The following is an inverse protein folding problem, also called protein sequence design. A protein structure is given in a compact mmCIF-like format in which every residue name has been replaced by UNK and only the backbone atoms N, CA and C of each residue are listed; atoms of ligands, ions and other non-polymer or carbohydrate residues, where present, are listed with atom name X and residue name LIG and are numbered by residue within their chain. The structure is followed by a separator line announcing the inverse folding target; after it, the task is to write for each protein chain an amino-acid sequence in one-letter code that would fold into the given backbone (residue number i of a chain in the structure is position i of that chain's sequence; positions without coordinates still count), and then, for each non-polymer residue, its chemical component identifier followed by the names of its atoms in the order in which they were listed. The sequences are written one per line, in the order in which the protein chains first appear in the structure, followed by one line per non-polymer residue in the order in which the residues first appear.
data_IF_407811105566
#
_entry.id   IF_407811105566
#
_cell.length_a   1.000
_cell.length_b   1.000
_cell.length_c   1.000
_cell.angle_alpha   90.00
_cell.angle_beta   90.00
_cell.angle_gamma   90.00
#
_symmetry.space_group_name_H-M   'P 1'
#
loop_
_entity.id
_entity.type
_entity.pdbx_description
1 polymer ?
#
# COMPACT_ATOMS: atom_id res chain seq x y z
N UNK A 1 14.69 -15.07 13.14
CA UNK A 1 14.40 -14.21 12.05
C UNK A 1 15.41 -12.60 12.50
N UNK A 2 16.53 -12.17 11.31
CA UNK A 2 16.59 -10.77 11.75
C UNK A 2 15.85 -10.16 10.53
N UNK A 3 14.77 -9.59 11.11
CA UNK A 3 13.51 -8.67 10.52
C UNK A 3 14.33 -7.72 9.23
N UNK A 4 15.31 -6.74 9.92
CA UNK A 4 15.88 -5.94 8.69
C UNK A 4 16.32 -6.63 7.93
N UNK A 5 16.74 -7.78 7.85
CA UNK A 5 17.68 -8.45 7.05
C UNK A 5 16.77 -8.85 5.88
N UNK A 6 15.49 -9.86 6.52
CA UNK A 6 14.63 -10.43 6.03
C UNK A 6 14.27 -8.92 4.58
N UNK A 7 13.44 -7.98 5.43
CA UNK A 7 13.02 -6.87 4.95
C UNK A 7 13.85 -6.32 3.62
N UNK A 8 15.24 -6.48 3.60
CA UNK A 8 15.87 -5.17 2.84
C UNK A 8 16.22 -6.67 1.54
N UNK A 9 16.12 -7.98 2.37
CA UNK A 9 16.61 -9.05 0.16
C UNK A 9 14.62 -8.85 0.10
N UNK A 10 13.96 -9.00 0.52
CA UNK A 10 12.49 -9.09 -0.27
C UNK A 10 12.22 -7.74 -0.64
N UNK A 11 12.84 -6.68 -0.37
CA UNK A 11 12.80 -5.17 -1.27
C UNK A 11 13.79 -4.91 -2.05
N UNK A 12 14.98 -6.10 -2.03
CA UNK A 12 15.80 -6.31 -3.35
C UNK A 12 15.13 -6.83 -4.27
N UNK A 13 14.54 -7.72 -4.06
CA UNK A 13 13.71 -8.94 -5.09
C UNK A 13 12.68 -8.31 -5.94
N UNK A 14 12.04 -7.50 -4.42
CA UNK A 14 10.75 -6.57 -5.27
C UNK A 14 11.11 -5.49 -6.44
N UNK A 15 12.16 -4.83 -6.05
CA UNK A 15 13.09 -3.70 -6.83
C UNK A 15 13.46 -3.98 -8.08
N UNK A 16 14.41 -5.72 -8.45
CA UNK A 16 15.08 -6.06 -9.42
C UNK A 16 13.69 -6.80 -10.36
N UNK A 17 12.77 -6.52 -9.85
CA UNK A 17 11.14 -7.33 -10.51
C UNK A 17 10.99 -6.19 -11.00
N UNK A 18 10.35 -4.76 -9.97
CA UNK A 18 10.05 -3.78 -10.73
C UNK A 18 10.79 -3.02 -11.66
N UNK A 19 11.79 -2.89 -12.03
CA UNK A 19 12.77 -2.45 -12.75
C UNK A 19 12.33 -2.88 -14.39
N UNK A 20 12.32 -4.56 -14.13
CA UNK A 20 12.01 -5.03 -15.22
C UNK A 20 10.40 -5.21 -15.58
N UNK A 21 9.70 -4.81 -15.37
CA UNK A 21 8.06 -4.49 -15.17
C UNK A 21 8.02 -3.52 -16.22
N UNK A 22 8.48 -2.37 -16.32
CA UNK A 22 8.44 -1.61 -17.12
C UNK A 22 9.40 -0.95 -17.85
N UNK A 23 9.67 -1.16 -19.19
CA UNK A 23 10.61 -1.00 -19.86
C UNK A 23 11.36 -0.03 -20.04
N UNK A 24 12.40 0.03 -20.49
CA UNK A 24 13.32 1.68 -19.73
C UNK A 24 13.36 2.40 -21.36
N UNK A 25 13.06 1.64 -22.60
CA UNK A 25 12.74 2.19 -23.82
C UNK A 25 11.81 1.51 -24.36
N UNK A 26 11.08 2.63 -25.06
CA UNK A 26 10.14 2.30 -26.78
C UNK A 26 10.75 3.00 -27.22
N UNK A 27 10.87 2.73 -29.06
CA UNK A 27 11.02 3.42 -30.17
C UNK A 27 10.13 4.65 -29.97
N UNK A 28 9.02 5.22 -29.21
CA UNK A 28 8.32 5.94 -29.21
C UNK A 28 7.11 6.25 -28.41
N UNK A 29 6.11 7.02 -27.53
CA UNK A 29 7.15 8.11 -27.08
C UNK A 29 7.74 7.20 -26.12
N UNK A 30 9.39 8.01 -25.92
CA UNK A 30 10.05 7.77 -24.67
C UNK A 30 9.40 8.28 -23.41
N UNK A 31 9.12 9.46 -23.16
CA UNK A 31 8.47 10.21 -22.50
C UNK A 31 7.63 9.30 -21.00
N UNK A 32 6.74 8.79 -22.00
CA UNK A 32 5.48 8.44 -20.93
C UNK A 32 6.34 7.29 -20.08
N UNK A 33 7.45 5.63 -20.20
CA UNK A 33 8.28 5.13 -19.98
C UNK A 33 8.92 5.87 -18.73
N UNK A 34 9.59 6.85 -19.31
CA UNK A 34 10.65 7.89 -18.70
C UNK A 34 9.59 8.03 -17.21
N UNK A 35 8.32 8.93 -17.37
CA UNK A 35 7.94 9.20 -16.09
C UNK A 35 6.81 7.94 -15.57
N UNK A 36 6.65 7.23 -16.04
CA UNK A 36 5.97 5.89 -15.36
C UNK A 36 7.43 5.09 -13.99
N UNK A 37 8.66 4.96 -15.10
CA UNK A 37 10.06 4.09 -13.75
C UNK A 37 10.49 5.59 -13.12
N UNK A 38 10.11 6.90 -13.05
CA UNK A 38 10.62 8.08 -12.12
C UNK A 38 9.82 7.41 -10.94
N UNK A 39 8.49 7.50 -11.08
CA UNK A 39 7.93 7.32 -9.72
C UNK A 39 7.67 5.81 -9.34
N UNK A 40 7.65 4.90 -10.33
CA UNK A 40 8.26 3.70 -9.63
C UNK A 40 8.89 2.98 -9.01
N UNK A 41 10.16 3.75 -9.28
CA UNK A 41 11.65 3.02 -8.91
C UNK A 41 12.21 4.33 -8.21
N UNK A 42 11.28 5.26 -7.83
CA UNK A 42 12.04 6.61 -6.80
C UNK A 42 12.11 6.16 -4.91
N UNK A 43 12.31 4.16 -5.15
CA UNK A 43 12.06 3.79 -3.88
C UNK A 43 11.39 3.63 -2.89
N UNK A 44 11.43 3.08 -1.56
CA UNK A 44 10.37 2.85 -0.82
C UNK A 44 10.30 1.42 -0.04
N UNK A 45 9.25 1.43 1.31
CA UNK A 45 9.50 0.25 1.67
C UNK A 45 8.95 -0.71 1.37
N UNK A 46 8.43 -0.69 0.16
CA UNK A 46 7.47 -2.17 -0.70
C UNK A 46 6.90 -2.56 0.35
N UNK A 47 6.37 -2.38 1.20
CA UNK A 47 5.50 -2.98 2.43
C UNK A 47 4.41 -3.62 1.72
N UNK A 48 3.45 -3.30 0.53
CA UNK A 48 2.39 -3.86 -0.47
C UNK A 48 2.77 -5.14 -0.90
N UNK A 49 3.86 -5.00 -1.72
CA UNK A 49 4.44 -6.48 -2.55
C UNK A 49 5.07 -7.36 -1.70
N UNK A 50 5.56 -6.97 -0.56
CA UNK A 50 6.10 -7.71 0.63
C UNK A 50 5.25 -8.78 1.35
N UNK A 51 3.96 -7.86 1.28
CA UNK A 51 2.79 -8.62 2.06
C UNK A 51 2.35 -9.69 1.13
N UNK A 52 2.47 -9.05 -0.47
CA UNK A 52 2.03 -10.07 -1.19
C UNK A 52 2.89 -11.47 -1.46
N UNK A 53 4.12 -11.17 -1.26
CA UNK A 53 4.77 -12.52 -1.24
C UNK A 53 4.96 -13.00 0.26
N UNK A 54 4.88 -12.60 1.18
CA UNK A 54 5.18 -12.95 2.08
C UNK A 54 3.81 -13.99 2.66
N UNK A 55 2.38 -13.40 2.14
CA UNK A 55 1.42 -14.27 2.56
C UNK A 55 1.19 -15.20 1.46
N UNK A 56 2.01 -15.20 0.38
CA UNK A 56 1.47 -16.98 -0.41
C UNK A 56 2.77 -17.67 0.46
N UNK A 57 3.91 -17.13 0.82
CA UNK A 57 4.83 -17.93 1.45
C UNK A 57 4.34 -18.85 2.43
N UNK A 58 3.73 -18.17 3.25
CA UNK A 58 2.97 -18.77 4.57
C UNK A 58 2.06 -19.55 4.32
N UNK A 59 1.27 -19.67 3.24
CA UNK A 59 0.12 -21.09 3.23
C UNK A 59 1.07 -21.86 2.05
N UNK A 60 2.12 -21.77 2.19
CA UNK A 60 2.98 -22.68 1.23
C UNK A 60 3.06 -22.63 -0.56
N UNK A 61 2.65 -21.19 -0.56
CA UNK A 61 2.77 -21.10 -2.42
C UNK A 61 4.27 -20.95 -2.45
N UNK A 62 4.11 -20.80 -3.83
CA UNK A 62 5.60 -20.00 -4.46
C UNK A 62 5.45 -18.53 -4.90
N UNK A 63 6.37 -17.88 -4.23
CA UNK A 63 6.67 -16.33 -4.39
C UNK A 63 6.84 -15.87 -5.63
N UNK A 64 7.49 -16.58 -6.60
CA UNK A 64 7.32 -16.13 -8.31
C UNK A 64 6.23 -16.41 -8.75
N UNK A 65 4.99 -17.14 -8.32
CA UNK A 65 4.26 -17.54 -8.95
C UNK A 65 2.82 -15.74 -8.19
N UNK A 66 3.59 -15.30 -7.08
CA UNK A 66 2.95 -14.34 -6.37
C UNK A 66 3.38 -13.00 -6.96
N UNK A 67 4.18 -13.10 -7.89
CA UNK A 67 5.42 -11.56 -8.07
C UNK A 67 4.60 -11.04 -8.48
N UNK A 68 3.79 -11.38 -9.77
CA UNK A 68 3.43 -9.97 -11.45
C UNK A 68 2.48 -9.51 -10.22
N UNK A 69 1.48 -10.27 -9.15
CA UNK A 69 0.65 -9.52 -8.29
C UNK A 69 0.83 -8.52 -7.42
N UNK A 70 2.53 -8.82 -7.12
CA UNK A 70 3.19 -8.23 -6.22
C UNK A 70 3.74 -6.72 -6.86
N UNK A 71 4.33 -7.18 -8.21
CA UNK A 71 4.18 -5.95 -9.02
C UNK A 71 3.25 -5.19 -9.37
N UNK A 72 2.18 -5.63 -9.79
CA UNK A 72 1.01 -4.88 -9.93
C UNK A 72 0.40 -3.59 -8.80
N UNK A 73 0.34 -4.56 -7.84
CA UNK A 73 -0.14 -3.69 -6.38
C UNK A 73 0.94 -2.43 -6.00
N UNK A 74 2.57 -2.78 -6.66
CA UNK A 74 3.03 -1.39 -6.25
C UNK A 74 3.03 -0.35 -7.38
N UNK A 75 2.44 -0.80 -8.46
CA UNK A 75 2.42 -0.11 -9.78
C UNK A 75 1.16 0.61 -9.34
N UNK A 76 -0.06 0.33 -8.92
CA UNK A 76 -1.21 0.67 -8.43
C UNK A 76 -1.07 1.46 -7.86
N UNK A 77 -0.28 0.95 -6.37
CA UNK A 77 0.24 2.35 -5.24
C UNK A 77 0.36 3.26 -5.97
N UNK A 78 1.55 3.10 -6.66
CA UNK A 78 2.76 4.57 -7.45
C UNK A 78 1.90 5.28 -8.06
N UNK A 79 0.97 4.94 -8.94
CA UNK A 79 0.05 5.71 -9.72
C UNK A 79 -1.16 6.02 -8.78
N UNK A 80 -1.60 5.70 -7.76
CA UNK A 80 -2.31 6.71 -6.66
C UNK A 80 -1.39 7.79 -5.96
N UNK A 81 -0.34 7.52 -5.45
CA UNK A 81 0.63 8.58 -5.31
C UNK A 81 0.67 9.63 -6.71
N UNK A 82 1.20 9.31 -7.66
CA UNK A 82 1.06 10.89 -8.98
C UNK A 82 -0.19 11.41 -8.97
N UNK A 83 -1.06 10.83 -8.75
CA UNK A 83 -1.97 11.51 -8.94
C UNK A 83 -2.74 12.59 -7.85
N UNK A 84 -2.47 11.31 -6.65
CA UNK A 84 -2.85 12.60 -5.19
C UNK A 84 -1.79 13.65 -4.84
N UNK A 85 -0.29 13.60 -5.49
CA UNK A 85 0.24 14.87 -5.99
C UNK A 85 0.37 15.78 -6.73
N UNK A 86 -1.19 15.50 -7.72
CA UNK A 86 -1.52 16.41 -8.57
C UNK A 86 -2.06 18.29 -7.79
N UNK A 87 -1.54 19.25 -8.76
CA UNK A 87 -2.57 20.24 -7.84
C UNK A 87 -3.99 20.65 -8.38
N UNK A 88 -4.61 19.16 -8.25
CA UNK A 88 -6.14 19.28 -8.07
C UNK A 88 -6.24 18.48 -7.12
N UNK A 89 -5.52 17.77 -6.64
CA UNK A 89 -5.43 17.22 -5.11
C UNK A 89 -4.33 17.95 -4.21
N UNK A 90 -3.57 16.81 -3.53
CA UNK A 90 -2.84 17.09 -2.26
C UNK A 90 -1.70 18.54 -3.07
N UNK A 91 -1.45 18.54 -4.26
CA UNK A 91 -0.82 19.77 -4.98
C UNK A 91 0.69 19.49 -4.36
N UNK A 92 1.19 18.41 -3.85
CA UNK A 92 2.61 17.88 -3.34
C UNK A 92 3.60 18.33 -4.17
N UNK A 93 4.76 19.19 -3.68
CA UNK A 93 6.10 19.40 -4.69
C UNK A 93 6.95 18.23 -4.47
N UNK A 94 7.13 17.35 -3.56
CA UNK A 94 7.92 16.31 -3.18
C UNK A 94 7.35 15.12 -2.68
N UNK A 95 7.75 13.92 -2.58
CA UNK A 95 7.78 12.86 -2.53
C UNK A 95 8.72 12.36 -2.46
N UNK A 96 9.19 11.48 -1.48
CA UNK A 96 10.02 10.30 -0.93
C UNK A 96 11.51 11.33 -1.43
N UNK A 97 11.79 12.20 -0.88
CA UNK A 97 12.83 13.76 -1.13
C UNK A 97 12.65 13.41 -2.81
N UNK A 98 12.48 13.37 -3.66
CA UNK A 98 12.09 13.92 -4.87
C UNK A 98 11.23 14.80 -5.08
N UNK A 99 11.54 15.62 -6.05
CA UNK A 99 10.37 16.19 -7.10
C UNK A 99 9.26 15.10 -7.09
N UNK A 100 7.49 15.66 -7.20
CA UNK A 100 6.97 14.60 -7.99
C UNK A 100 6.89 14.73 -8.95
N UNK A 101 5.44 14.13 -9.81
CA UNK A 101 5.91 13.05 -11.35
C UNK A 101 5.24 14.96 -12.05
N UNK A 102 4.57 15.33 -11.61
CA UNK A 102 4.10 16.61 -12.35
C UNK A 102 5.05 17.84 -12.69
N UNK A 103 6.45 17.98 -10.96
CA UNK A 103 6.90 18.85 -11.19
C UNK A 103 7.96 18.66 -12.05
N UNK A 104 8.06 17.51 -12.68
CA UNK A 104 9.30 17.32 -13.34
C UNK A 104 8.68 17.21 -14.78
N UNK A 105 7.83 16.36 -15.47
CA UNK A 105 6.99 15.80 -16.88
C UNK A 105 5.65 16.63 -17.24
N UNK A 106 5.14 17.94 -16.05
CA UNK A 106 3.97 18.72 -16.25
C UNK A 106 2.79 17.37 -16.37
N UNK A 107 1.52 18.40 -15.43
CA UNK A 107 0.63 17.70 -15.53
C UNK A 107 -0.16 16.52 -16.04
N UNK A 108 0.24 17.00 -16.99
CA UNK A 108 -0.62 16.08 -18.49
C UNK A 108 0.24 14.97 -18.25
N UNK A 109 1.19 14.73 -18.42
CA UNK A 109 2.30 13.76 -18.24
C UNK A 109 1.96 13.00 -16.75
N UNK A 110 2.13 13.74 -15.77
CA UNK A 110 1.70 12.96 -14.73
C UNK A 110 0.87 11.88 -14.30
N UNK A 111 -0.71 12.69 -15.46
CA UNK A 111 -1.94 11.97 -15.43
C UNK A 111 -1.55 10.66 -16.27
N UNK A 112 -0.85 10.93 -17.96
CA UNK A 112 -0.93 9.89 -18.44
C UNK A 112 0.16 8.65 -17.82
N UNK A 113 1.08 9.18 -17.04
CA UNK A 113 1.87 8.11 -16.46
C UNK A 113 0.76 7.29 -15.14
N UNK A 114 0.10 7.90 -14.69
CA UNK A 114 -0.80 7.13 -13.25
C UNK A 114 -1.38 6.44 -14.25
N UNK A 115 -1.99 6.79 -15.08
CA UNK A 115 -3.18 6.00 -16.04
C UNK A 115 -2.37 4.86 -16.66
N UNK A 116 -1.22 4.88 -17.47
CA UNK A 116 -0.12 3.91 -17.75
C UNK A 116 0.32 3.45 -16.56
N UNK A 117 0.63 3.34 -15.20
CA UNK A 117 0.91 2.25 -14.28
C UNK A 117 -0.10 1.83 -14.06
N UNK A 118 -1.64 1.70 -14.13
CA UNK A 118 -2.70 1.38 -13.74
C UNK A 118 -2.94 0.32 -14.61
N UNK A 119 -3.04 0.73 -16.46
CA UNK A 119 -3.43 0.02 -17.32
C UNK A 119 -2.33 -0.90 -16.84
N UNK A 120 -0.74 -0.98 -16.86
CA UNK A 120 0.04 -2.17 -17.07
C UNK A 120 0.46 -3.02 -16.10
N UNK A 121 -0.64 -2.31 -14.28
CA UNK A 121 -0.98 -3.81 -13.52
C UNK A 121 -1.62 -4.46 -13.79
N UNK A 122 -3.14 -3.77 -14.61
CA UNK A 122 -4.20 -4.74 -14.95
C UNK A 122 -3.33 -5.93 -16.26
N UNK A 123 -2.54 -5.12 -17.12
CA UNK A 123 -1.98 -5.91 -17.97
C UNK A 123 -0.92 -7.17 -17.39
N UNK A 124 -0.23 -6.51 -16.53
CA UNK A 124 0.83 -7.74 -16.32
C UNK A 124 -0.14 -9.00 -15.38
N UNK A 125 -1.61 -8.49 -14.63
CA UNK A 125 -2.23 -9.33 -13.82
C UNK A 125 -2.52 -10.07 -14.92
N UNK A 126 -3.21 -9.63 -15.68
CA UNK A 126 -3.92 -10.47 -16.69
C UNK A 126 -3.12 -11.35 -17.51
N UNK A 127 -1.77 -11.07 -18.01
CA UNK A 127 -0.90 -11.76 -18.56
C UNK A 127 -0.54 -13.47 -17.43
N UNK A 128 -0.54 -12.71 -16.21
CA UNK A 128 -0.23 -13.86 -15.09
C UNK A 128 -0.96 -15.32 -15.48
N UNK A 129 -2.71 -14.48 -15.43
CA UNK A 129 -3.78 -15.38 -15.31
C UNK A 129 -3.61 -16.57 -16.61
N UNK A 130 -3.30 -15.70 -17.67
CA UNK A 130 -3.09 -15.99 -19.17
C UNK A 130 -2.17 -17.30 -18.95
N UNK A 131 -0.61 -17.10 -18.30
CA UNK A 131 0.19 -17.81 -18.58
C UNK A 131 0.14 -19.09 -17.28
N UNK A 132 -0.76 -18.85 -16.41
CA UNK A 132 -1.32 -19.52 -15.50
C UNK A 132 -3.05 -19.79 -15.04
N UNK A 133 -4.05 -20.57 -15.97
CA UNK A 133 -5.10 -19.98 -16.03
C UNK A 133 -5.60 -21.06 -14.65
N UNK A 134 -5.41 -20.17 -13.36
CA UNK A 134 -6.18 -21.32 -12.56
C UNK A 134 -6.98 -20.29 -11.30
N UNK A 135 -8.10 -20.75 -10.27
CA UNK A 135 -8.89 -20.23 -9.51
C UNK A 135 -7.45 -19.02 -9.02
N UNK A 136 -6.59 -19.64 -8.68
CA UNK A 136 -5.87 -18.87 -7.74
C UNK A 136 -5.35 -17.82 -8.52
N UNK A 137 -4.69 -17.62 -9.79
CA UNK A 137 -4.48 -16.62 -9.80
C UNK A 137 -5.53 -15.40 -10.55
N UNK A 138 -6.37 -15.43 -11.04
CA UNK A 138 -7.83 -14.91 -11.16
C UNK A 138 -8.19 -14.78 -9.69
N UNK A 139 -8.15 -15.80 -8.60
CA UNK A 139 -8.57 -14.90 -7.24
C UNK A 139 -7.79 -13.80 -6.79
N UNK A 140 -5.92 -13.90 -7.08
CA UNK A 140 -5.50 -12.83 -6.66
C UNK A 140 -5.88 -11.58 -7.25
N UNK A 141 -5.87 -11.89 -8.55
CA UNK A 141 -6.22 -10.20 -9.81
C UNK A 141 -7.37 -9.44 -9.26
N UNK A 142 -8.69 -11.06 -8.77
CA UNK A 142 -9.92 -10.02 -8.04
C UNK A 142 -9.39 -9.60 -6.41
N UNK A 143 -8.45 -10.10 -5.81
CA UNK A 143 -8.75 -9.68 -4.58
C UNK A 143 -7.85 -7.80 -4.80
N UNK A 144 -6.74 -7.96 -5.58
CA UNK A 144 -6.40 -6.77 -5.62
C UNK A 144 -7.30 -5.91 -6.45
N UNK A 145 -7.84 -6.37 -7.61
CA UNK A 145 -8.81 -5.11 -7.94
C UNK A 145 -9.76 -4.46 -7.09
N UNK A 146 -10.58 -5.63 -6.71
CA UNK A 146 -10.90 -5.18 -5.38
C UNK A 146 -10.68 -4.31 -4.40
N UNK A 147 -9.45 -4.14 -4.19
CA UNK A 147 -8.83 -3.68 -2.63
C UNK A 147 -8.74 -2.00 -3.15
N UNK A 148 -8.15 -2.05 -4.64
CA UNK A 148 -7.66 -0.48 -5.20
C UNK A 148 -8.75 -0.28 -5.96
N UNK A 149 -9.85 -0.67 -6.62
CA UNK A 149 -11.12 -0.14 -6.98
C UNK A 149 -12.22 0.53 -6.25
N UNK A 150 -13.62 0.91 -6.69
CA UNK A 150 -14.54 1.42 -6.20
C UNK A 150 -15.14 0.79 -5.27
N UNK A 151 -14.72 -0.14 -4.94
CA UNK A 151 -15.50 -0.86 -2.98
C UNK A 151 -14.12 -0.48 -2.41
N UNK A 152 -12.66 -0.01 -2.60
CA UNK A 152 -11.29 -0.02 -1.71
C UNK A 152 -10.98 1.12 -1.77
N UNK A 153 -9.85 1.20 -2.44
CA UNK A 153 -9.06 2.71 -1.75
C UNK A 153 -9.37 3.82 -2.87
N UNK A 154 -9.73 3.63 -3.94
CA UNK A 154 -10.44 4.98 -4.46
C UNK A 154 -12.01 5.26 -4.13
N UNK A 155 -12.95 4.85 -3.29
CA UNK A 155 -14.18 5.21 -2.76
C UNK A 155 -13.36 5.89 -1.59
N UNK A 156 -12.32 5.42 -0.70
CA UNK A 156 -11.93 6.23 0.52
C UNK A 156 -11.46 7.15 0.05
N UNK A 157 -10.48 7.54 -1.17
CA UNK A 157 -10.04 8.67 -1.77
C UNK A 157 -11.11 9.68 -1.80
N UNK A 158 -12.17 9.15 -2.81
CA UNK A 158 -13.43 10.25 -3.00
C UNK A 158 -13.94 10.54 -1.42
N UNK A 159 -13.55 9.63 -0.95
CA UNK A 159 -14.53 10.88 0.54
C UNK A 159 -13.81 11.31 0.97
N UNK A 160 -12.23 11.14 1.28
CA UNK A 160 -11.04 12.01 1.76
C UNK A 160 -11.12 13.38 1.37
N UNK A 161 -11.35 13.34 -0.40
CA UNK A 161 -11.31 14.50 -1.18
C UNK A 161 -12.56 15.73 -0.50
N UNK A 162 -13.80 14.49 -1.38
CA UNK A 162 -14.91 15.12 -0.52
C UNK A 162 -15.49 15.87 0.57
N UNK A 163 -14.58 15.50 1.51
CA UNK A 163 -14.69 16.09 3.07
C UNK A 163 -13.50 16.97 3.35
N UNK A 164 -12.77 17.20 2.67
CA UNK A 164 -11.24 17.81 2.51
C UNK A 164 -12.48 19.73 3.47
N UNK A 165 -11.56 19.81 4.23
CA UNK A 165 -11.98 21.28 4.71
C UNK A 165 -13.37 21.11 6.17
N UNK A 166 -13.74 20.03 5.57
CA UNK A 166 -14.78 19.85 6.85
C UNK A 166 -14.80 18.93 8.02
N UNK A 167 -15.26 18.98 9.14
CA UNK A 167 -15.07 18.27 10.44
C UNK A 167 -15.81 16.76 10.22
N UNK A 168 -15.06 16.15 10.75
CA UNK A 168 -15.13 14.54 10.09
C UNK A 168 -16.18 14.11 12.03
N UNK A 169 -16.83 12.82 11.83
CA UNK A 169 -17.68 12.09 12.34
C UNK A 169 -16.58 10.70 12.51
N UNK A 170 -16.67 9.96 13.43
CA UNK A 170 -15.51 9.02 14.13
C UNK A 170 -15.59 7.73 12.54
N UNK A 171 -17.48 7.53 12.66
CA UNK A 171 -17.33 6.44 11.41
C UNK A 171 -17.20 6.79 9.72
N UNK A 172 -16.98 8.04 9.40
CA UNK A 172 -16.38 8.71 8.13
C UNK A 172 -15.18 8.83 8.25
N UNK A 173 -14.45 8.72 9.36
CA UNK A 173 -12.94 8.72 9.69
C UNK A 173 -12.87 7.08 9.65
N UNK A 174 -13.33 6.69 10.03
CA UNK A 174 -12.61 4.97 9.89
C UNK A 174 -13.35 4.78 8.62
N UNK A 175 -14.15 5.20 8.00
CA UNK A 175 -14.46 4.48 6.30
C UNK A 175 -13.30 4.84 5.40
N UNK A 176 -12.97 6.07 5.73
CA UNK A 176 -11.37 6.62 4.86
C UNK A 176 -10.38 5.86 5.47
N UNK A 177 -10.28 5.46 6.28
CA UNK A 177 -8.76 4.63 6.84
C UNK A 177 -8.74 3.13 6.38
N UNK A 178 -9.80 2.57 6.39
CA UNK A 178 -10.61 1.20 6.07
C UNK A 178 -10.35 1.38 4.80
N UNK A 179 -10.78 2.43 4.02
CA UNK A 179 -10.95 2.17 2.53
C UNK A 179 -9.62 2.80 1.89
N UNK A 180 -9.20 3.77 2.16
CA UNK A 180 -8.21 4.60 1.17
C UNK A 180 -6.79 3.80 1.73
N UNK A 181 -6.68 3.79 2.99
CA UNK A 181 -5.23 2.86 3.60
C UNK A 181 -5.29 0.88 3.77
N UNK A 182 -6.16 0.66 4.46
CA UNK A 182 -6.44 -0.70 5.11
C UNK A 182 -7.04 -1.79 3.85
N UNK A 183 -7.41 -1.18 2.76
CA UNK A 183 -8.27 -1.95 1.44
C UNK A 183 -7.16 -2.49 0.58
N UNK A 184 -5.97 -1.52 0.74
CA UNK A 184 -4.89 -2.13 -0.38
C UNK A 184 -4.00 -2.95 -0.05
N UNK A 185 -3.89 -2.79 1.63
CA UNK A 185 -2.87 -4.08 2.75
C UNK A 185 -4.04 -5.54 2.70
N UNK A 186 -5.32 -5.57 3.28
CA UNK A 186 -6.44 -6.45 2.98
C UNK A 186 -6.39 -7.32 1.37
N UNK A 187 -6.18 -6.32 0.46
CA UNK A 187 -5.78 -6.77 -0.96
C UNK A 187 -4.38 -7.58 -1.47
N UNK A 188 -4.02 -7.09 -0.43
CA UNK A 188 -2.50 -7.67 -0.89
C UNK A 188 -2.11 -9.22 0.25
N UNK A 189 -2.80 -9.00 1.11
CA UNK A 189 -2.60 -10.47 2.06
C UNK A 189 -3.45 -11.40 1.47
N UNK A 190 -4.65 -11.10 1.22
CA UNK A 190 -5.62 -11.78 0.50
C UNK A 190 -4.99 -12.39 -1.02
N UNK A 191 -4.50 -11.73 -1.92
CA UNK A 191 -3.65 -12.23 -2.77
C UNK A 191 -3.05 -13.03 -2.76
N UNK A 192 -2.49 -12.73 -1.94
CA UNK A 192 -0.84 -13.57 -1.80
C UNK A 192 -1.58 -14.64 -0.80
N UNK A 193 -2.42 -15.07 -0.18
CA UNK A 193 -2.87 -16.31 0.42
C UNK A 193 -3.42 -17.20 -0.41
N UNK A 194 -4.28 -16.04 -1.52
CA UNK A 194 -5.24 -17.10 -2.32
C UNK A 194 -4.14 -17.44 -3.44
N UNK A 195 -2.94 -17.00 -3.94
CA UNK A 195 -1.99 -16.91 -4.87
C UNK A 195 -1.71 -18.39 -4.42
N UNK A 196 -1.26 -18.54 -3.25
CA UNK A 196 -0.31 -19.60 -2.84
C UNK A 196 -1.02 -20.95 -1.92
N UNK A 197 -2.86 -20.87 -2.40
CA UNK A 197 -3.57 -22.09 -2.85
C UNK A 197 -4.21 -22.44 -1.35
N UNK A 198 -4.45 -20.88 -0.41
CA UNK A 198 -4.93 -20.89 1.19
C UNK A 198 -6.29 -21.49 0.62
N UNK A 199 -7.02 -21.48 1.48
CA UNK A 199 -8.69 -21.92 1.72
C UNK A 199 -9.19 -20.64 2.20
N UNK A 200 -10.64 -20.75 1.43
CA UNK A 200 -11.50 -19.33 1.91
C UNK A 200 -11.36 -18.83 3.21
N UNK A 201 -12.02 -19.58 4.59
CA UNK A 201 -11.16 -18.87 5.58
C UNK A 201 -9.79 -18.16 5.61
N UNK A 202 -9.11 -18.94 5.67
CA UNK A 202 -7.64 -18.80 5.53
C UNK A 202 -7.43 -17.48 5.06
N UNK A 203 -7.50 -16.80 3.69
CA UNK A 203 -8.02 -15.75 3.15
C UNK A 203 -8.72 -15.03 3.90
N UNK A 204 -9.48 -15.27 4.25
CA UNK A 204 -11.11 -13.90 5.22
C UNK A 204 -9.92 -13.88 6.10
N UNK A 205 -9.29 -14.60 6.65
CA UNK A 205 -8.36 -14.22 8.28
C UNK A 205 -7.29 -13.40 8.04
N UNK A 206 -6.51 -13.88 7.23
CA UNK A 206 -5.38 -12.68 6.27
C UNK A 206 -5.85 -11.68 5.93
N UNK A 207 -7.09 -11.28 5.17
CA UNK A 207 -7.80 -9.81 4.82
C UNK A 207 -8.31 -9.43 6.21
N UNK A 208 -8.53 -10.04 7.14
CA UNK A 208 -8.79 -9.17 8.57
C UNK A 208 -7.89 -8.44 9.17
N UNK A 209 -7.17 -9.66 9.03
CA UNK A 209 -5.25 -9.15 10.04
C UNK A 209 -4.78 -7.92 8.77
N UNK A 210 -5.07 -8.02 7.52
CA UNK A 210 -4.54 -6.51 6.67
C UNK A 210 -5.22 -5.50 7.20
N UNK A 211 -6.67 -5.72 7.48
CA UNK A 211 -7.63 -4.73 7.62
C UNK A 211 -6.62 -3.63 9.03
N UNK A 212 -6.75 -4.38 9.93
CA UNK A 212 -6.62 -3.84 11.46
C UNK A 212 -5.33 -3.48 11.16
N UNK A 213 -4.09 -3.78 10.66
CA UNK A 213 -2.97 -3.71 10.26
C UNK A 213 -2.69 -1.91 9.42
N UNK A 214 -3.58 -2.14 8.91
CA UNK A 214 -3.64 -1.15 7.49
C UNK A 214 -4.59 0.33 8.37
N UNK A 215 -5.76 0.08 9.40
CA UNK A 215 -6.36 1.04 10.04
C UNK A 215 -5.19 1.52 11.02
N UNK A 216 -4.40 0.60 11.58
CA UNK A 216 -3.48 0.89 13.02
C UNK A 216 -2.13 1.84 12.34
N UNK A 217 -2.17 1.51 10.81
CA UNK A 217 -1.23 1.92 10.40
C UNK A 217 -1.23 3.39 10.22
N UNK A 218 -2.40 3.82 9.92
CA UNK A 218 -3.39 5.04 9.69
C UNK A 218 -2.72 6.09 10.70
N UNK A 219 -3.45 5.26 11.83
CA UNK A 219 -3.40 6.17 13.47
C UNK A 219 -2.01 6.17 13.83
N UNK A 220 -1.08 6.03 13.34
CA UNK A 220 0.24 5.98 13.77
C UNK A 220 0.66 7.09 13.16
N UNK A 221 0.32 7.11 11.80
CA UNK A 221 0.97 8.28 10.58
C UNK A 221 0.37 9.56 11.58
N UNK A 222 -0.72 9.21 11.85
CA UNK A 222 -1.49 10.22 12.17
C UNK A 222 -1.13 10.74 13.77
N UNK A 223 -0.57 10.09 14.39
CA UNK A 223 0.42 10.40 15.53
C UNK A 223 1.46 11.28 15.29
N UNK A 224 2.58 10.20 14.23
CA UNK A 224 3.73 10.70 13.99
C UNK A 224 3.73 12.03 13.52
N UNK A 225 2.88 12.41 12.28
CA UNK A 225 2.59 13.74 11.78
C UNK A 225 2.62 15.24 13.16
N UNK A 226 2.38 14.18 14.46
CA UNK A 226 1.93 15.55 15.48
C UNK A 226 3.31 15.61 16.50
N UNK A 227 4.07 13.98 16.39
CA UNK A 227 4.94 14.09 17.51
C UNK A 227 6.26 13.81 16.67
N UNK A 228 6.61 13.78 15.37
CA UNK A 228 8.05 13.34 14.86
C UNK A 228 8.21 15.06 14.60
N UNK A 229 9.75 14.73 14.21
CA UNK A 229 10.64 16.04 13.74
C UNK A 229 10.76 16.00 12.04
N UNK A 230 10.78 17.13 10.96
CA UNK A 230 11.46 17.27 10.47
C UNK A 230 12.76 16.10 9.65
N UNK A 231 13.90 15.89 10.25
CA UNK A 231 14.09 14.97 10.04
C UNK A 231 13.98 13.76 10.04
N UNK A 232 13.20 12.92 10.89
CA UNK A 232 13.16 12.03 10.98
C UNK A 232 11.92 11.46 10.33
N UNK A 233 10.80 12.39 9.93
CA UNK A 233 9.80 12.03 8.93
C UNK A 233 10.12 12.20 7.84
N UNK A 234 11.21 12.75 7.18
CA UNK A 234 11.58 13.10 5.77
C UNK A 234 10.37 13.89 4.99
N UNK A 235 9.13 14.54 5.40
CA UNK A 235 8.11 15.62 5.02
C UNK A 235 7.57 16.58 6.19
N UNK A 236 7.14 17.61 5.36
CA UNK A 236 6.56 17.94 6.36
C UNK A 236 5.78 17.86 7.42
N UNK A 237 5.71 18.12 8.73
CA UNK A 237 5.43 17.60 9.93
C UNK A 237 3.83 18.76 10.12
N UNK A 238 2.97 18.53 11.30
CA UNK A 238 1.73 19.52 11.24
C UNK A 238 1.10 19.81 9.89
N UNK A 239 1.56 18.36 8.91
CA UNK A 239 0.92 19.15 7.52
C UNK A 239 -1.23 18.56 8.00
N UNK A 240 -1.54 17.85 8.73
CA UNK A 240 -2.73 17.44 8.70
C UNK A 240 -3.60 18.82 9.55
N UNK A 241 -2.92 19.45 10.80
CA UNK A 241 -3.19 20.68 11.25
C UNK A 241 -3.33 21.58 10.33
N UNK A 242 -2.22 21.78 9.39
CA UNK A 242 -2.01 23.29 8.01
C UNK A 242 -3.33 22.57 7.38
N UNK A 243 -3.97 21.49 7.31
CA UNK A 243 -4.90 21.32 6.03
C UNK A 243 -6.46 20.91 6.78
N UNK A 244 -5.95 21.53 8.44
CA UNK A 244 -7.37 21.12 8.81
C UNK A 244 -8.20 19.92 9.26
N UNK A 245 -7.63 19.33 8.78
CA UNK A 245 -7.83 17.58 8.77
C UNK A 245 -7.82 16.77 9.97
N UNK A 246 -9.43 16.62 10.25
CA UNK A 246 -9.64 15.91 11.26
C UNK A 246 -9.01 14.43 11.36
N UNK A 247 -8.41 14.07 12.70
CA UNK A 247 -7.59 12.70 12.68
C UNK A 247 -7.79 12.09 14.08
N UNK A 248 -7.27 10.93 14.27
CA UNK A 248 -7.86 9.99 15.50
C UNK A 248 -7.33 10.98 16.65
N UNK A 249 -5.97 11.37 16.48
CA UNK A 249 -5.39 12.38 17.37
C UNK A 249 -6.21 13.61 17.81
N UNK A 250 -6.57 14.00 16.68
CA UNK A 250 -8.18 15.58 17.08
C UNK A 250 -9.15 15.07 18.00
N UNK A 251 -9.51 13.91 17.37
CA UNK A 251 -10.69 13.14 17.67
C UNK A 251 -10.66 12.59 19.43
N UNK A 252 -9.47 11.92 19.57
CA UNK A 252 -9.43 11.71 21.05
C UNK A 252 -8.45 11.52 21.76
N UNK A 253 -7.69 12.36 21.54
CA UNK A 253 -6.00 12.66 21.64
C UNK A 253 -5.03 11.44 21.36
N UNK A 254 -3.55 11.60 21.46
CA UNK A 254 -2.32 10.93 21.44
C UNK A 254 -2.39 9.85 22.10
N UNK A 255 -2.85 9.72 23.49
CA UNK A 255 -3.00 8.49 24.46
C UNK A 255 -3.89 7.13 24.18
N UNK A 256 -4.92 7.92 23.43
CA UNK A 256 -6.48 6.77 23.16
C UNK A 256 -6.44 6.14 21.96
N UNK A 257 -5.91 7.15 21.17
CA UNK A 257 -5.20 6.63 19.70
C UNK A 257 -3.84 5.81 19.53
N UNK A 258 -3.10 5.75 20.34
CA UNK A 258 -1.93 5.03 20.48
C UNK A 258 -2.91 3.51 21.05
N UNK A 259 -3.47 3.84 22.31
CA UNK A 259 -4.20 2.10 22.76
C UNK A 259 -5.01 1.73 21.35
N UNK A 260 -6.01 2.55 20.73
CA UNK A 260 -6.29 1.79 19.65
C UNK A 260 -5.79 1.25 18.32
N UNK A 261 -4.36 1.68 18.39
CA UNK A 261 -3.40 1.11 17.14
C UNK A 261 -3.22 -0.24 18.10
N UNK A 262 -2.40 0.21 19.03
CA UNK A 262 -2.20 -1.24 19.70
C UNK A 262 -3.22 -2.30 19.62
N UNK A 263 -4.10 -2.57 19.90
CA UNK A 263 -4.75 -2.96 20.57
C UNK A 263 -5.54 -3.64 18.69
N UNK A 264 -5.75 -3.27 17.38
CA UNK A 264 -5.80 -3.63 16.66
C UNK A 264 -4.88 -4.46 15.95
N UNK A 265 -3.17 -4.24 16.46
CA UNK A 265 -2.37 -4.84 15.94
C UNK A 265 -2.37 -5.75 16.52
N UNK A 266 -2.49 -6.12 17.97
CA UNK A 266 -2.85 -6.71 18.78
C UNK A 266 -3.79 -8.34 18.59
N UNK A 267 -4.86 -7.23 18.02
CA UNK A 267 -5.75 -8.51 17.32
C UNK A 267 -5.27 -9.22 15.79
N UNK A 268 -3.89 -8.79 14.91
CA UNK A 268 -3.57 -9.18 13.88
C UNK A 268 -2.80 -9.77 14.33
N UNK A 269 -1.48 -9.34 14.97
CA UNK A 269 -0.86 -10.40 15.90
C UNK A 269 -1.67 -11.69 16.32
N UNK A 270 -2.45 -11.77 17.01
CA UNK A 270 -3.33 -13.44 17.34
C UNK A 270 -3.99 -13.75 16.17
N UNK A 271 -3.93 -13.29 14.61
CA UNK A 271 -4.34 -13.74 13.95
C UNK A 271 -3.14 -14.49 13.48
N UNK A 272 -1.81 -14.13 13.04
CA UNK A 272 -0.77 -14.48 12.80
C UNK A 272 0.16 -15.84 13.80
N UNK A 273 -0.67 -15.60 15.10
CA UNK A 273 0.12 -16.52 15.79
C UNK A 273 -0.90 -18.11 15.61
N UNK A 274 -2.02 -18.05 15.37
CA UNK A 274 -2.92 -18.97 15.38
C UNK A 274 -2.77 -19.17 13.72
N UNK A 275 -2.33 -18.70 13.12
CA UNK A 275 -1.68 -19.50 11.74
C UNK A 275 -0.64 -20.63 11.73
N UNK A 276 0.31 -19.92 12.80
CA UNK A 276 1.33 -20.58 13.31
C UNK A 276 3.36 -20.34 12.82
N UNK A 277 3.54 -20.91 12.85
CA UNK A 277 5.31 -20.70 12.32
C UNK A 277 5.06 -19.73 10.97
N UNK A 278 4.81 -20.64 10.34
CA UNK A 278 5.14 -20.24 8.51
C UNK A 278 4.34 -18.39 8.21
N UNK A 279 3.57 -18.03 9.60
CA UNK A 279 3.47 -16.59 9.36
C UNK A 279 4.05 -15.61 10.35
N UNK A 280 5.26 -15.94 10.50
CA UNK A 280 6.66 -15.67 11.55
C UNK A 280 7.27 -14.51 10.94
N UNK A 281 7.16 -14.23 9.64
CA UNK A 281 7.48 -12.63 8.88
C UNK A 281 6.51 -11.73 9.38
N UNK A 282 5.20 -12.42 8.77
CA UNK A 282 3.85 -11.20 8.98
C UNK A 282 3.62 -10.64 10.51
N UNK A 283 4.35 -11.77 11.43
CA UNK A 283 3.61 -11.34 12.92
C UNK A 283 5.00 -10.09 13.14
N UNK A 284 6.23 -10.67 12.50
CA UNK A 284 7.33 -9.67 13.23
C UNK A 284 7.25 -8.51 12.19
N UNK A 285 6.80 -8.09 11.06
CA UNK A 285 6.53 -7.10 10.45
C UNK A 285 5.07 -6.15 10.70
N UNK A 286 4.06 -7.03 11.25
CA UNK A 286 3.40 -6.05 12.16
C UNK A 286 3.76 -5.38 13.80
N UNK A 287 4.89 -5.89 14.24
CA UNK A 287 5.53 -5.72 15.62
C UNK A 287 6.09 -4.59 15.20
N UNK A 288 6.83 -4.79 14.22
CA UNK A 288 7.48 -4.01 13.29
C UNK A 288 7.07 -2.41 13.14
N UNK A 289 6.14 -2.32 12.19
CA UNK A 289 5.28 -1.33 12.23
C UNK A 289 4.58 -0.12 13.00
N UNK A 290 3.88 -1.35 14.14
CA UNK A 290 3.88 -0.83 15.61
C UNK A 290 4.97 -0.01 16.47
N UNK A 291 5.79 -0.58 16.15
CA UNK A 291 6.89 0.64 16.32
C UNK A 291 7.99 1.54 16.22
N UNK A 292 7.54 1.71 14.70
CA UNK A 292 8.25 2.88 13.87
C UNK A 292 8.44 3.97 14.62
N UNK A 293 9.27 4.42 14.39
CA UNK A 293 9.33 5.87 14.87
C UNK A 293 9.29 6.96 13.43
N UNK A 294 9.22 6.52 12.30
CA UNK A 294 8.96 7.40 10.84
C UNK A 294 8.87 5.97 9.75
#
# INVERSE_FOLDING_TARGET
MDLKQEMKERCAYIEAALEKSVPEQQEFPPVIFEAMRYSLLAGGKRLRPMMVLAACEAVGGRKEDALPFACALEMIHTYSLIHDDLPAMDNDDYRRGRLTSHKVFGEDMAILAGDGLLHHAMETMANACVKKPTPQTTGAMKAIAHGAGIFGMLTGQVVDVFMEGKPLDIETLDFIHIHKTAAMIRGALEAGAVCGGADAETVAQFGLAGEKIGVAFQILDDILDVTSTLEELGKPIHSDEKNQKTTYVTLFGIEKSREIAAKLSDEAIAIWEKQGESCAFLLELTKYLLTRTY
#
